data_IF_927902087039
#
_entry.id   IF_927902087039
#
_cell.length_a   1.000
_cell.length_b   1.000
_cell.length_c   1.000
_cell.angle_alpha   90.00
_cell.angle_beta   90.00
_cell.angle_gamma   90.00
#
_symmetry.space_group_name_H-M   'P 1'
#
loop_
_entity.id
_entity.type
_entity.pdbx_description
1 polymer ?
#
# COMPACT_ATOMS: atom_id res chain seq x y z
N UNK A 1 16.44 2.17 -9.60
CA UNK A 1 16.50 0.73 -8.75
C UNK A 1 15.41 0.72 -8.23
N UNK A 2 14.79 -0.31 -8.23
CA UNK A 2 13.64 -1.07 -7.83
C UNK A 2 14.18 -1.51 -6.32
N UNK A 3 13.22 -1.23 -5.33
CA UNK A 3 13.98 -1.30 -4.04
C UNK A 3 13.35 -2.47 -3.83
N UNK A 4 14.35 -3.66 -3.90
CA UNK A 4 13.57 -5.05 -3.88
C UNK A 4 13.72 -5.69 -2.21
N UNK A 5 12.72 -5.54 -1.31
CA UNK A 5 12.47 -5.72 -0.13
C UNK A 5 12.39 -7.38 0.07
N UNK A 6 13.24 -8.62 -0.07
CA UNK A 6 13.86 -10.12 -0.34
C UNK A 6 13.67 -10.30 1.21
N UNK A 7 13.34 -11.39 1.10
CA UNK A 7 12.98 -12.03 2.50
C UNK A 7 14.63 -11.62 4.01
N UNK A 8 15.52 -11.67 3.81
CA UNK A 8 16.50 -11.14 4.15
C UNK A 8 16.07 -9.71 5.09
N UNK A 9 15.98 -8.78 3.48
CA UNK A 9 15.91 -7.28 4.48
C UNK A 9 14.49 -7.32 5.02
N UNK A 10 13.48 -8.22 5.04
CA UNK A 10 12.53 -8.50 5.64
C UNK A 10 13.17 -8.44 7.33
N UNK A 11 13.69 -9.46 7.36
CA UNK A 11 14.15 -9.89 8.81
C UNK A 11 14.72 -8.68 9.51
N UNK A 12 15.45 -8.14 8.53
CA UNK A 12 16.44 -7.30 8.83
C UNK A 12 15.92 -5.70 9.82
N UNK A 13 15.13 -5.50 9.06
CA UNK A 13 14.30 -4.44 9.37
C UNK A 13 12.97 -4.41 9.93
N UNK A 14 12.84 -5.77 10.90
CA UNK A 14 11.67 -6.26 11.75
C UNK A 14 12.12 -6.08 13.03
N UNK A 15 13.28 -5.59 13.07
CA UNK A 15 14.19 -5.45 14.64
C UNK A 15 14.10 -3.50 14.48
N UNK A 16 14.15 -2.96 13.41
CA UNK A 16 14.31 -1.36 13.26
C UNK A 16 12.91 -0.89 13.59
N UNK A 17 13.37 0.49 13.81
CA UNK A 17 11.98 0.74 13.67
C UNK A 17 11.31 1.92 12.96
N UNK A 18 10.30 2.08 12.80
CA UNK A 18 9.39 2.41 12.03
C UNK A 18 9.66 3.82 11.10
N UNK A 19 10.53 4.77 12.10
CA UNK A 19 11.00 6.07 11.38
C UNK A 19 12.55 5.75 10.95
N UNK A 20 13.31 4.83 11.25
CA UNK A 20 14.49 4.34 10.60
C UNK A 20 14.47 3.86 9.69
N UNK A 21 13.48 2.64 9.32
CA UNK A 21 13.45 2.21 7.72
C UNK A 21 12.69 3.47 7.15
N UNK A 22 11.63 4.54 7.42
CA UNK A 22 11.51 5.22 6.37
C UNK A 22 12.61 6.26 5.80
N UNK A 23 13.42 6.70 6.83
CA UNK A 23 14.84 7.25 6.83
C UNK A 23 15.62 6.66 5.49
N UNK A 24 15.94 5.27 6.26
CA UNK A 24 16.50 4.67 4.76
C UNK A 24 16.10 4.17 3.88
N UNK A 25 14.49 3.88 3.86
CA UNK A 25 13.86 3.55 2.18
C UNK A 25 13.64 4.63 1.22
N UNK A 26 12.98 5.80 2.17
CA UNK A 26 12.29 6.97 1.63
C UNK A 26 13.05 8.20 1.55
N UNK A 27 14.01 8.35 1.76
CA UNK A 27 14.75 9.62 2.25
C UNK A 27 14.99 10.12 1.07
N UNK A 28 14.41 9.92 -0.36
CA UNK A 28 14.69 10.65 -1.42
C UNK A 28 13.67 11.40 -2.20
N UNK A 29 13.94 13.03 -2.19
CA UNK A 29 13.08 13.35 -3.05
C UNK A 29 11.40 13.23 -3.31
N UNK A 30 10.41 14.40 -2.28
CA UNK A 30 9.06 14.12 -2.92
C UNK A 30 8.74 14.24 -3.98
N UNK A 31 8.31 13.49 -4.92
CA UNK A 31 7.79 14.01 -6.07
C UNK A 31 6.90 14.48 -5.96
N UNK A 32 7.14 15.72 -7.01
CA UNK A 32 5.54 16.62 -7.30
C UNK A 32 4.24 15.65 -8.05
N UNK A 33 3.73 15.35 -6.40
CA UNK A 33 2.48 14.39 -7.22
C UNK A 33 1.41 15.25 -8.49
N UNK A 34 0.85 14.07 -9.24
CA UNK A 34 0.22 14.91 -10.46
C UNK A 34 -0.98 14.75 -9.59
N UNK A 35 -1.91 16.22 -10.08
CA UNK A 35 -2.83 16.76 -9.63
C UNK A 35 -4.17 15.78 -9.59
N UNK A 36 -4.48 14.66 -10.62
CA UNK A 36 -5.50 13.41 -10.26
C UNK A 36 -5.07 12.89 -9.17
N UNK A 37 -4.07 12.59 -9.19
CA UNK A 37 -3.53 11.64 -7.85
C UNK A 37 -3.45 12.04 -6.85
N UNK A 38 -3.40 13.32 -6.65
CA UNK A 38 -4.12 14.12 -5.16
C UNK A 38 -5.42 14.40 -5.02
N UNK A 39 -6.30 14.52 -6.61
CA UNK A 39 -7.57 14.88 -5.98
C UNK A 39 -8.02 13.31 -5.57
N UNK A 40 -7.69 12.16 -5.96
CA UNK A 40 -8.55 10.95 -5.25
C UNK A 40 -7.90 10.45 -4.34
N UNK A 41 -6.44 10.18 -4.19
CA UNK A 41 -5.68 9.80 -2.69
C UNK A 41 -5.36 10.58 -2.13
N UNK A 42 -5.05 11.90 -1.77
CA UNK A 42 -4.77 12.99 -0.56
C UNK A 42 -5.84 12.81 0.40
N UNK A 43 -5.89 12.82 1.64
CA UNK A 43 -6.24 13.17 2.58
C UNK A 43 -7.19 14.85 2.52
N UNK A 44 -6.16 15.89 2.42
CA UNK A 44 -6.58 16.81 2.03
C UNK A 44 -7.92 17.45 0.60
N UNK A 45 -8.08 16.02 -0.33
CA UNK A 45 -9.25 16.93 -0.86
C UNK A 45 -9.92 15.97 -0.75
N UNK A 46 -11.58 17.27 -0.97
CA UNK A 46 -12.62 16.79 -0.56
C UNK A 46 -13.27 15.53 -1.62
N UNK A 47 -12.93 15.37 -2.52
CA UNK A 47 -13.14 14.36 -3.62
C UNK A 47 -12.12 12.95 -3.62
N UNK A 48 -11.65 13.24 -2.55
CA UNK A 48 -10.39 11.84 -1.71
C UNK A 48 -11.10 10.53 -1.88
N UNK A 49 -11.15 9.35 -2.39
CA UNK A 49 -11.52 7.99 -1.97
C UNK A 49 -11.12 7.62 -0.96
N UNK A 50 -12.21 6.62 -0.17
CA UNK A 50 -12.09 6.18 0.71
C UNK A 50 -10.53 5.53 1.08
N UNK A 51 -9.64 4.86 1.69
CA UNK A 51 -8.21 4.46 2.09
C UNK A 51 -7.32 5.69 1.49
N UNK A 52 -7.75 6.98 1.90
CA UNK A 52 -6.83 8.02 1.51
C UNK A 52 -6.15 8.08 2.50
N UNK A 53 -4.71 8.65 2.53
CA UNK A 53 -4.11 8.48 3.18
C UNK A 53 -2.65 9.66 3.36
N UNK A 54 -1.66 10.27 4.43
CA UNK A 54 -0.58 10.85 4.00
C UNK A 54 -0.12 10.27 3.29
N UNK A 55 1.24 10.90 2.56
CA UNK A 55 2.47 10.42 2.13
C UNK A 55 3.17 9.56 2.52
N UNK A 56 3.43 10.22 3.77
CA UNK A 56 4.33 9.73 4.61
C UNK A 56 3.46 8.34 5.62
N UNK A 57 2.55 8.56 5.57
CA UNK A 57 1.85 7.28 6.44
C UNK A 57 1.62 6.10 5.12
N UNK A 58 1.41 6.51 3.99
CA UNK A 58 1.51 6.00 2.80
C UNK A 58 3.02 4.66 2.66
N UNK A 59 3.95 5.56 2.79
CA UNK A 59 4.92 4.73 2.97
C UNK A 59 5.17 3.90 4.15
N UNK A 60 4.86 4.21 5.47
CA UNK A 60 4.77 3.28 6.73
C UNK A 60 4.10 2.21 6.10
N UNK A 61 2.62 1.95 5.34
CA UNK A 61 2.43 0.98 4.96
C UNK A 61 2.77 0.37 4.01
N UNK A 62 3.60 0.51 3.39
CA UNK A 62 5.00 -0.10 2.28
C UNK A 62 5.52 -0.84 3.05
N UNK A 63 6.25 -0.32 4.22
CA UNK A 63 7.18 -0.84 5.27
C UNK A 63 6.72 -1.83 5.68
N UNK A 64 4.68 -1.83 6.46
CA UNK A 64 4.81 -2.75 7.35
C UNK A 64 4.23 -3.87 6.21
N UNK A 65 3.76 -3.57 5.03
CA UNK A 65 3.30 -4.64 4.39
C UNK A 65 4.59 -5.51 3.56
N UNK A 66 5.68 -5.23 3.42
CA UNK A 66 6.79 -5.46 2.76
C UNK A 66 7.11 -5.37 1.39
N UNK A 67 6.43 -4.21 0.88
CA UNK A 67 6.24 -3.81 -0.23
C UNK A 67 7.04 -2.60 -0.93
N UNK A 68 7.62 -2.65 -1.86
CA UNK A 68 8.47 -2.12 -2.79
C UNK A 68 7.71 -0.80 -3.55
N UNK A 69 8.48 -0.36 -4.54
CA UNK A 69 8.24 1.20 -5.46
C UNK A 69 7.58 0.89 -6.51
N UNK A 70 7.43 -0.51 -7.03
CA UNK A 70 6.94 -0.93 -8.47
C UNK A 70 5.95 -0.41 -8.72
N UNK A 71 4.86 -0.79 -9.94
CA UNK A 71 3.75 -0.44 -10.06
C UNK A 71 2.79 -1.20 -9.55
N UNK A 72 3.19 -2.61 -9.88
CA UNK A 72 2.49 -3.95 -8.88
C UNK A 72 2.26 -3.89 -7.49
N UNK A 73 3.73 -3.35 -6.59
CA UNK A 73 3.56 -2.96 -5.22
C UNK A 73 2.93 -1.52 -5.00
N UNK A 74 2.62 -0.79 -5.80
CA UNK A 74 1.71 0.60 -5.36
C UNK A 74 0.61 0.05 -5.29
N UNK A 75 0.26 -0.45 -6.60
CA UNK A 75 -1.35 -1.08 -6.75
C UNK A 75 -1.51 -1.82 -5.59
N UNK A 76 -0.72 -2.98 -4.96
CA UNK A 76 -1.38 -3.71 -3.97
C UNK A 76 -1.48 -2.62 -2.79
N UNK A 77 -1.01 -1.63 -2.25
CA UNK A 77 -1.01 -0.77 -1.26
C UNK A 77 -2.02 -0.20 -0.89
N UNK A 78 -2.15 0.19 -2.59
CA UNK A 78 -3.64 1.11 -2.75
C UNK A 78 -4.91 0.46 -2.51
N UNK A 79 -4.83 -1.00 -2.94
CA UNK A 79 -5.48 -2.15 -3.16
C UNK A 79 -6.08 -2.11 -1.34
N UNK A 80 -5.00 -2.38 -0.33
CA UNK A 80 -4.79 -2.57 0.41
C UNK A 80 -5.44 -1.54 1.76
N UNK A 81 -5.20 -0.71 1.69
CA UNK A 81 -5.50 0.67 1.84
C UNK A 81 -7.17 1.05 1.97
N UNK A 82 -7.70 1.25 0.68
CA UNK A 82 -8.71 0.60 0.24
C UNK A 82 -10.03 -0.25 0.57
N UNK A 83 -9.05 -1.16 0.62
CA UNK A 83 -9.39 -2.88 1.32
C UNK A 83 -9.97 -2.40 2.75
N UNK A 84 -8.86 -1.78 3.51
CA UNK A 84 -8.73 -2.03 4.97
C UNK A 84 -9.45 -0.74 5.28
N UNK A 85 -10.31 -0.05 4.80
CA UNK A 85 -11.24 1.27 4.69
C UNK A 85 -12.44 0.49 4.65
N UNK A 86 -13.27 0.93 5.93
CA UNK A 86 -15.50 0.53 5.89
C UNK A 86 -15.52 1.09 4.76
N UNK A 87 -15.18 2.24 4.84
CA UNK A 87 -16.24 2.95 3.76
C UNK A 87 -16.32 2.84 2.27
N UNK A 88 -15.39 2.19 1.77
CA UNK A 88 -15.07 1.37 0.30
C UNK A 88 -16.16 0.84 -0.17
N UNK A 89 -16.96 1.25 -0.99
CA UNK A 89 -17.36 0.25 -1.32
C UNK A 89 -17.60 0.16 -2.96
N UNK A 90 -18.28 -0.75 -3.80
CA UNK A 90 -18.10 -1.26 -5.22
C UNK A 90 -17.74 0.08 -6.04
N UNK A 91 -18.53 0.90 -5.68
CA UNK A 91 -18.62 2.08 -7.01
C UNK A 91 -16.85 2.85 -6.60
N UNK A 92 -16.38 3.00 -5.46
CA UNK A 92 -15.31 3.57 -5.62
C UNK A 92 -13.96 2.66 -5.79
N UNK A 93 -14.18 1.46 -6.11
CA UNK A 93 -13.19 0.50 -6.70
C UNK A 93 -12.91 0.86 -8.06
N UNK A 94 -14.60 0.75 -8.63
CA UNK A 94 -15.01 0.94 -10.48
C UNK A 94 -14.25 2.15 -10.69
N UNK A 95 -14.53 3.74 -10.02
CA UNK A 95 -14.00 4.61 -10.45
C UNK A 95 -12.78 4.72 -10.28
N UNK A 96 -11.99 4.10 -9.51
CA UNK A 96 -10.55 4.13 -8.86
C UNK A 96 -9.50 3.31 -10.22
N UNK A 97 -10.18 2.44 -10.39
CA UNK A 97 -10.01 1.09 -11.73
C UNK A 97 -10.02 2.11 -12.84
N UNK A 98 -11.14 2.72 -13.15
CA UNK A 98 -11.21 3.40 -14.59
C UNK A 98 -10.12 4.55 -14.64
N UNK A 99 -9.74 5.32 -13.70
CA UNK A 99 -8.86 6.35 -13.71
C UNK A 99 -8.01 6.09 -13.36
N UNK A 100 -7.01 4.86 -13.19
CA UNK A 100 -6.08 4.54 -13.10
C UNK A 100 -5.38 4.12 -14.73
N UNK A 101 -6.64 3.51 -14.97
CA UNK A 101 -5.99 2.83 -16.33
C UNK A 101 -6.63 3.81 -17.63
N UNK A 102 -7.12 4.88 -17.25
CA UNK A 102 -7.48 5.91 -18.89
C UNK A 102 -6.93 7.29 -17.91
N UNK A 103 -6.98 7.78 -17.17
CA UNK A 103 -6.47 8.92 -16.44
C UNK A 103 -6.04 9.25 -16.18
N UNK A 104 -4.93 8.59 -15.24
CA UNK A 104 -3.94 8.64 -14.70
C UNK A 104 -2.65 8.59 -15.84
N UNK A 105 -1.58 9.91 -15.53
CA UNK A 105 -0.06 10.03 -16.40
C UNK A 105 0.77 8.85 -16.02
N UNK A 106 1.46 8.82 -16.96
CA UNK A 106 2.71 7.29 -16.74
C UNK A 106 3.45 8.43 -15.98
N UNK A 107 4.19 7.50 -14.99
CA UNK A 107 4.22 6.26 -14.61
C UNK A 107 3.00 5.57 -13.94
N UNK A 108 1.62 6.55 -13.05
CA UNK A 108 1.17 6.15 -12.44
C UNK A 108 -0.04 4.94 -13.43
N UNK A 109 -0.09 4.99 -14.29
CA UNK A 109 -1.27 4.70 -14.92
C UNK A 109 -1.09 2.47 -15.05
N UNK A 110 -1.94 2.05 -14.40
CA UNK A 110 -2.12 0.76 -14.13
C UNK A 110 -1.93 -0.69 -15.45
N UNK A 111 -1.50 -1.21 -15.49
CA UNK A 111 -1.34 -2.18 -15.99
C UNK A 111 -2.39 -3.20 -15.75
N UNK A 112 -3.13 -4.19 -16.86
CA UNK A 112 -3.56 -5.60 -16.52
C UNK A 112 -3.27 -6.28 -14.72
N UNK A 113 -2.00 -6.23 -15.07
CA UNK A 113 -1.25 -6.75 -13.88
C UNK A 113 -1.88 -6.23 -12.67
N UNK A 114 -1.40 -4.80 -12.68
CA UNK A 114 -1.25 -3.79 -11.86
C UNK A 114 -3.10 -3.99 -11.23
N UNK A 115 -4.08 -3.94 -11.94
CA UNK A 115 -5.21 -3.86 -11.58
C UNK A 115 -5.53 -5.62 -10.87
N UNK A 116 -4.82 -6.55 -11.26
CA UNK A 116 -4.91 -8.28 -10.32
C UNK A 116 -4.33 -7.24 -8.96
N UNK A 117 -3.14 -7.04 -8.44
CA UNK A 117 -2.24 -6.69 -7.79
C UNK A 117 -2.94 -5.74 -6.76
N UNK A 118 -3.80 -5.00 -7.40
CA UNK A 118 -4.79 -3.76 -6.67
C UNK A 118 -6.17 -4.74 -5.93
N UNK A 119 -6.53 -5.72 -6.59
CA UNK A 119 -7.89 -6.33 -6.26
C UNK A 119 -7.46 -7.56 -5.25
N UNK A 120 -6.00 -7.97 -5.44
CA UNK A 120 -5.32 -8.97 -4.46
C UNK A 120 -5.09 -7.99 -2.74
N UNK A 121 -4.19 -6.96 -3.03
CA UNK A 121 -4.64 -5.78 -2.10
C UNK A 121 -5.65 -5.48 -1.36
N UNK A 122 -6.65 -5.11 -2.20
CA UNK A 122 -7.67 -5.22 -1.47
C UNK A 122 -8.48 -6.32 -1.08
N UNK A 123 -8.41 -7.86 -1.58
CA UNK A 123 -8.93 -8.77 -0.55
C UNK A 123 -8.22 -8.88 0.85
N UNK A 124 -6.89 -8.75 0.69
CA UNK A 124 -6.21 -8.58 1.80
C UNK A 124 -6.41 -8.00 3.15
N UNK A 125 -6.55 -6.36 2.49
CA UNK A 125 -6.83 -5.11 3.34
C UNK A 125 -8.60 -5.58 4.31
N UNK A 126 -9.42 -6.29 3.17
CA UNK A 126 -10.80 -7.01 3.84
C UNK A 126 -10.77 -8.15 4.89
N UNK A 127 -9.30 -8.73 4.62
CA UNK A 127 -9.26 -9.92 5.81
C UNK A 127 -8.30 -9.05 7.05
N UNK A 128 -8.01 -7.96 6.92
CA UNK A 128 -7.29 -7.63 8.35
C UNK A 128 -8.10 -7.51 9.01
N UNK A 129 -8.12 -7.95 10.48
CA UNK A 129 -9.27 -7.52 11.78
C UNK A 129 -9.12 -5.83 12.22
N UNK A 130 -7.91 -5.33 12.23
CA UNK A 130 -8.31 -3.91 12.00
C UNK A 130 -8.21 -3.01 10.96
N UNK A 131 -9.25 -2.12 10.83
CA UNK A 131 -9.82 -1.75 10.13
C UNK A 131 -9.18 0.17 10.05
N UNK A 132 -9.82 0.57 9.15
CA UNK A 132 -9.08 2.03 9.23
C UNK A 132 -7.64 2.66 9.14
N UNK A 133 -6.94 1.67 9.05
CA UNK A 133 -5.17 1.82 8.84
C UNK A 133 -4.84 2.90 8.61
N UNK A 134 -5.97 3.52 7.54
CA UNK A 134 -4.96 4.93 6.64
C UNK A 134 -5.86 6.04 7.92
N UNK A 135 -6.45 5.70 8.60
CA UNK A 135 -6.89 6.73 9.48
C UNK A 135 -6.12 6.65 11.35
N UNK A 136 -4.92 5.77 11.24
CA UNK A 136 -4.39 5.56 12.26
C UNK A 136 -3.35 6.90 12.28
N UNK A 137 -2.94 7.39 13.74
CA UNK A 137 -2.20 8.31 13.71
C UNK A 137 -0.52 7.61 13.80
N UNK A 138 0.11 7.57 12.82
CA UNK A 138 1.31 6.56 13.22
C UNK A 138 2.44 7.57 13.65
N UNK A 139 2.71 8.66 14.26
CA UNK A 139 3.36 9.48 14.74
C UNK A 139 3.52 9.00 16.66
N UNK A 140 2.73 8.30 16.87
CA UNK A 140 2.55 7.63 18.10
C UNK A 140 3.39 5.86 17.99
N UNK A 141 3.61 5.58 16.69
CA UNK A 141 3.89 4.55 16.76
C UNK A 141 5.44 4.95 15.85
N UNK A 142 6.08 5.81 15.25
CA UNK A 142 7.28 5.74 14.21
C UNK A 142 8.54 5.12 15.36
N UNK A 143 8.44 4.79 16.80
CA UNK A 143 9.49 4.60 17.43
C UNK A 143 9.48 3.22 17.79
N UNK A 144 8.36 2.82 17.21
CA UNK A 144 8.02 1.19 17.79
C UNK A 144 8.75 0.16 16.84
N UNK A 145 9.18 -0.99 16.89
CA UNK A 145 9.67 -1.66 15.93
C UNK A 145 8.58 -2.12 15.19
N UNK A 146 9.23 -2.35 13.85
CA UNK A 146 8.24 -2.92 12.61
C UNK A 146 7.23 -4.56 12.79
N UNK A 147 8.10 -5.75 13.61
CA UNK A 147 7.75 -6.80 13.83
C UNK A 147 6.68 -6.31 14.69
N UNK A 148 6.63 -5.73 15.93
CA UNK A 148 6.00 -5.59 16.87
C UNK A 148 4.03 -4.81 16.49
N UNK A 149 4.79 -3.66 15.18
CA UNK A 149 3.72 -2.95 14.55
C UNK A 149 2.85 -3.92 13.96
N UNK A 150 3.33 -4.90 13.11
CA UNK A 150 2.37 -5.53 11.95
C UNK A 150 1.95 -6.79 12.98
N UNK A 151 2.23 -7.17 14.15
CA UNK A 151 1.96 -7.80 15.22
C UNK A 151 0.59 -7.37 15.87
N UNK A 152 0.31 -5.76 16.04
CA UNK A 152 -0.29 -5.32 16.22
C UNK A 152 -1.62 -4.94 15.04
N UNK A 153 -1.20 -4.76 14.15
CA UNK A 153 -2.50 -4.53 13.18
C UNK A 153 -2.80 -6.13 12.22
N UNK A 154 -2.44 -6.88 12.62
CA UNK A 154 -2.32 -8.10 12.38
C UNK A 154 -2.20 -8.44 10.78
N UNK A 155 -0.74 -7.91 10.54
CA UNK A 155 -0.29 -7.83 9.31
C UNK A 155 0.77 -9.16 9.20
N UNK A 156 0.28 -10.41 8.67
CA UNK A 156 1.53 -11.05 8.23
C UNK A 156 2.14 -11.25 6.52
N UNK A 157 3.56 -10.79 6.69
CA UNK A 157 4.42 -10.52 5.16
C UNK A 157 4.55 -11.93 4.55
N UNK A 158 4.36 -13.49 5.53
CA UNK A 158 4.33 -14.43 4.80
C UNK A 158 3.12 -14.79 3.90
N UNK A 159 1.86 -14.29 4.91
CA UNK A 159 0.53 -14.93 3.81
C UNK A 159 0.70 -13.87 2.50
N UNK A 160 0.88 -12.36 2.86
CA UNK A 160 1.53 -11.44 1.49
C UNK A 160 1.92 -12.20 0.45
N UNK A 161 2.88 -12.87 0.56
CA UNK A 161 3.78 -14.01 -0.38
C UNK A 161 3.26 -14.93 -1.00
N UNK A 162 2.73 -16.03 0.18
CA UNK A 162 1.48 -16.84 -0.35
C UNK A 162 0.47 -16.48 -1.15
N UNK A 163 -0.46 -15.56 -0.82
CA UNK A 163 -1.13 -14.91 -1.90
C UNK A 163 -0.63 -14.49 -2.99
N UNK A 164 0.21 -13.86 -3.82
CA UNK A 164 0.93 -13.47 -4.38
C UNK A 164 1.39 -14.39 -5.60
N UNK A 165 2.01 -15.66 -4.49
CA UNK A 165 2.72 -16.48 -5.28
C UNK A 165 1.76 -17.40 -6.26
N UNK A 166 0.35 -17.47 -5.36
CA UNK A 166 -0.73 -18.66 -5.45
C UNK A 166 -1.53 -18.07 -6.53
N UNK A 167 -1.75 -16.88 -6.98
CA UNK A 167 -2.74 -16.22 -7.91
C UNK A 167 -1.92 -15.71 -8.93
N UNK A 168 -1.08 -15.48 -9.04
CA UNK A 168 -0.24 -14.89 -10.13
C UNK A 168 -0.32 -16.64 -11.46
N UNK A 169 0.04 -17.82 -9.99
CA UNK A 169 0.31 -18.99 -10.63
C UNK A 169 -1.20 -19.64 -11.83
N UNK A 170 -2.29 -18.67 -10.80
CA UNK A 170 -3.73 -19.21 -11.67
C UNK A 170 -3.95 -18.43 -12.78
N UNK A 171 -3.47 -17.32 -12.99
CA UNK A 171 -3.47 -16.05 -13.98
C UNK A 171 -2.68 -16.67 -15.13
N UNK A 172 -1.53 -16.84 -14.86
CA UNK A 172 -0.43 -17.54 -15.92
C UNK A 172 -1.40 -19.11 -16.57
N UNK A 173 -2.19 -19.48 -16.76
CA UNK A 173 -2.76 -20.03 -17.95
C UNK A 173 -2.73 -19.68 -19.48
#
# INVERSE_FOLDING_TARGET
MAFDLDETFQLDIAKMNLNEVYSIVFNFHQPKIPFVIWLLENPNSLLALPGKISLRHHDYIHILLGRGLSSEDEAFVIGFTMGNDLKTNKLHLFIYKLFTKFIYPYPYKFSTLDLIKFDLGFIYGRRIKMKNINEINFELYQDQNIGYLRNIFDINTDEIKFILTHELNLINI
#
